data_IF_388649808136
#
_entry.id   IF_388649808136
#
_cell.length_a   1.000
_cell.length_b   1.000
_cell.length_c   1.000
_cell.angle_alpha   90.00
_cell.angle_beta   90.00
_cell.angle_gamma   90.00
#
_symmetry.space_group_name_H-M   'P 1'
#
loop_
_entity.id
_entity.type
_entity.pdbx_description
1 polymer ?
#
# COMPACT_ATOMS: atom_id res chain seq x y z
N UNK A 1 -3.63 2.09 -0.42
CA UNK A 1 -3.36 1.98 1.22
C UNK A 1 -3.32 3.18 1.68
N UNK A 2 -4.26 4.17 2.86
CA UNK A 2 -3.53 5.24 3.63
C UNK A 2 -2.98 4.54 4.85
N UNK A 3 -1.57 4.56 5.53
CA UNK A 3 -0.73 3.55 6.37
C UNK A 3 -1.52 4.59 7.67
N UNK A 4 -1.78 5.67 7.56
CA UNK A 4 -2.27 6.98 8.55
C UNK A 4 -3.81 6.74 8.56
N UNK A 5 -4.69 6.06 9.11
CA UNK A 5 -5.73 6.21 9.41
C UNK A 5 -6.44 6.13 10.81
N UNK A 6 -7.70 6.60 11.14
CA UNK A 6 -8.51 6.30 12.73
C UNK A 6 -8.96 4.94 12.73
N UNK A 7 -8.42 4.60 14.33
CA UNK A 7 -9.48 3.05 14.03
C UNK A 7 -8.73 2.03 14.44
N UNK A 8 -8.24 1.88 13.13
CA UNK A 8 -6.94 0.89 12.84
C UNK A 8 -6.81 1.57 11.40
N UNK A 9 -4.78 1.33 11.72
CA UNK A 9 -4.00 1.78 11.04
C UNK A 9 -4.23 0.79 9.14
N UNK A 10 -3.31 1.59 8.32
CA UNK A 10 -3.63 0.78 6.89
C UNK A 10 -2.91 -0.49 6.53
N UNK A 11 -1.59 -0.88 7.74
CA UNK A 11 -1.40 -1.89 7.57
C UNK A 11 -1.98 -2.67 8.34
N UNK A 12 -2.84 -2.55 9.68
CA UNK A 12 -3.64 -3.83 10.04
C UNK A 12 -4.61 -4.08 9.11
N UNK A 13 -5.16 -3.23 8.41
CA UNK A 13 -6.27 -3.51 7.24
C UNK A 13 -5.54 -4.38 5.83
N UNK A 14 -4.26 -3.95 5.61
CA UNK A 14 -4.08 -4.79 4.51
C UNK A 14 -3.53 -6.10 5.35
N UNK A 15 -2.97 -6.55 6.43
CA UNK A 15 -3.21 -7.46 7.17
C UNK A 15 -4.46 -8.46 6.85
N UNK A 16 -5.46 -7.90 7.24
CA UNK A 16 -7.26 -8.22 7.18
C UNK A 16 -7.30 -8.67 6.05
N UNK A 17 -6.83 -7.84 4.77
CA UNK A 17 -7.43 -8.37 3.45
C UNK A 17 -6.72 -9.15 2.90
N UNK A 18 -4.94 -9.40 3.37
CA UNK A 18 -4.71 -11.01 2.95
C UNK A 18 -5.27 -12.10 3.46
N UNK A 19 -6.05 -11.82 4.41
CA UNK A 19 -6.56 -13.21 5.41
C UNK A 19 -7.73 -13.23 4.33
N UNK A 20 -8.02 -12.95 3.37
CA UNK A 20 -9.38 -13.11 2.90
C UNK A 20 -8.67 -13.40 1.29
N UNK A 21 -8.83 -15.36 1.00
CA UNK A 21 -8.16 -15.84 0.22
C UNK A 21 -8.51 -15.31 -1.46
N UNK A 22 -9.92 -14.57 -1.60
CA UNK A 22 -10.26 -14.04 -2.97
C UNK A 22 -9.11 -12.85 -3.03
N UNK A 23 -8.57 -12.20 -2.42
CA UNK A 23 -7.63 -10.99 -1.81
C UNK A 23 -6.31 -11.76 -2.04
N UNK A 24 -6.05 -12.44 -1.76
CA UNK A 24 -4.26 -13.29 -1.58
C UNK A 24 -3.64 -12.31 -3.19
N UNK A 25 -3.92 -12.12 -4.02
CA UNK A 25 -2.95 -11.56 -5.24
C UNK A 25 -3.95 -10.40 -5.46
N UNK A 26 -4.74 -9.46 -4.76
CA UNK A 26 -4.99 -8.01 -4.95
C UNK A 26 -4.03 -6.96 -4.71
N UNK A 27 -3.63 -6.18 -6.03
CA UNK A 27 -2.49 -5.54 -5.73
C UNK A 27 -3.33 -4.39 -4.44
N UNK A 28 -1.84 -4.23 -3.65
CA UNK A 28 -1.91 -2.81 -2.72
C UNK A 28 -0.94 -2.61 -2.33
N UNK A 29 -1.03 -0.76 -3.01
CA UNK A 29 0.04 0.05 -2.86
C UNK A 29 -0.54 0.86 -1.61
N UNK A 30 0.51 0.82 -0.50
CA UNK A 30 1.16 1.69 0.38
C UNK A 30 1.00 3.22 -0.10
N UNK A 31 0.68 4.16 1.09
CA UNK A 31 0.74 5.78 1.31
C UNK A 31 1.15 6.27 2.09
N UNK A 32 1.91 6.31 2.89
CA UNK A 32 2.71 7.75 3.91
C UNK A 32 2.75 8.85 3.66
N UNK A 33 2.72 9.51 5.16
CA UNK A 33 3.11 10.89 4.91
C UNK A 33 4.50 10.72 5.31
N UNK A 34 4.88 9.44 5.87
CA UNK A 34 6.49 9.59 6.39
C UNK A 34 7.39 8.09 5.34
N UNK A 35 8.90 8.60 5.17
CA UNK A 35 9.48 7.79 4.64
C UNK A 35 10.69 7.41 5.10
N UNK A 36 10.66 7.02 6.41
CA UNK A 36 11.38 6.69 7.46
C UNK A 36 12.15 5.58 7.10
N UNK A 37 13.38 5.19 7.34
CA UNK A 37 14.31 3.74 7.21
C UNK A 37 13.26 2.94 7.75
N UNK A 38 12.89 1.61 7.39
CA UNK A 38 12.18 0.64 7.64
C UNK A 38 10.40 1.03 7.42
N UNK A 39 10.05 2.09 7.55
CA UNK A 39 8.63 2.09 6.81
C UNK A 39 8.41 1.25 5.42
N UNK A 40 9.18 1.74 4.59
CA UNK A 40 9.07 0.63 3.54
C UNK A 40 8.82 -0.74 3.53
N UNK A 41 9.48 -1.67 4.32
CA UNK A 41 9.95 -3.05 5.09
C UNK A 41 8.28 -3.27 5.29
N UNK A 42 8.40 -2.17 6.79
CA UNK A 42 6.80 -2.55 7.24
C UNK A 42 5.60 -2.98 6.62
N UNK A 43 5.59 -1.76 5.21
CA UNK A 43 4.72 -1.84 4.48
C UNK A 43 4.68 -3.60 3.81
N UNK A 44 5.95 -3.20 3.04
CA UNK A 44 5.65 -4.94 2.46
C UNK A 44 5.69 -6.38 3.83
N UNK A 45 5.99 -6.01 4.86
CA UNK A 45 5.42 -7.19 5.97
C UNK A 45 4.28 -7.19 6.29
N UNK A 46 3.40 -5.91 5.83
CA UNK A 46 2.47 -6.40 6.05
C UNK A 46 1.34 -6.88 4.65
N UNK A 47 2.20 -7.01 3.57
CA UNK A 47 1.42 -7.44 2.50
C UNK A 47 1.05 -6.72 1.59
N UNK A 48 1.50 -5.44 1.56
CA UNK A 48 1.50 -4.65 0.50
C UNK A 48 2.91 -4.89 -0.77
N UNK A 49 2.14 -4.47 -1.76
CA UNK A 49 2.81 -4.92 -3.16
C UNK A 49 3.76 -3.72 -3.51
N UNK A 50 3.25 -2.67 -3.18
CA UNK A 50 3.95 -1.43 -3.45
C UNK A 50 4.07 -0.46 -2.28
N UNK A 51 5.02 0.56 -2.56
CA UNK A 51 4.88 1.96 -1.69
C UNK A 51 5.40 2.48 -2.60
N UNK A 52 4.25 4.27 -1.87
CA UNK A 52 4.36 5.68 -2.26
C UNK A 52 4.28 6.68 -1.28
N UNK A 53 5.21 7.53 -1.55
CA UNK A 53 4.96 8.71 -0.64
C UNK A 53 4.31 9.68 -0.65
N UNK A 54 3.73 10.27 0.17
CA UNK A 54 3.00 11.97 -0.01
C UNK A 54 3.53 12.75 0.25
N UNK A 55 3.36 13.90 -0.94
CA UNK A 55 2.11 13.85 -1.87
C UNK A 55 2.54 12.95 -3.09
N UNK A 56 1.66 12.37 -3.58
CA UNK A 56 1.62 11.99 -4.55
C UNK A 56 1.83 11.97 -5.93
N UNK A 57 1.78 12.61 -6.93
CA UNK A 57 1.93 13.61 -8.23
C UNK A 57 1.23 12.93 -9.39
N UNK A 58 0.38 13.47 -9.91
CA UNK A 58 -0.29 12.73 -10.94
C UNK A 58 0.59 11.53 -11.86
N UNK A 59 1.60 12.18 -12.47
CA UNK A 59 2.81 10.98 -12.66
C UNK A 59 3.10 9.95 -12.40
N UNK A 60 3.18 9.94 -11.16
CA UNK A 60 3.70 8.93 -10.22
C UNK A 60 2.58 8.13 -9.95
N UNK A 61 0.72 8.55 -9.87
CA UNK A 61 -0.04 8.04 -9.86
C UNK A 61 -0.11 7.03 -10.84
N UNK A 62 -0.26 7.76 -11.92
CA UNK A 62 -0.25 7.15 -13.47
C UNK A 62 0.74 5.84 -14.02
N UNK A 63 1.75 6.17 -13.22
CA UNK A 63 2.59 4.66 -13.46
C UNK A 63 2.46 3.62 -12.60
N UNK A 64 1.75 4.49 -11.19
CA UNK A 64 1.65 2.93 -10.06
C UNK A 64 -0.03 2.39 -10.50
N UNK A 65 -0.92 2.94 -11.33
CA UNK A 65 -1.84 2.63 -11.69
C UNK A 65 -1.62 1.41 -13.21
N UNK A 66 -0.99 2.61 -13.69
CA UNK A 66 -0.46 1.43 -14.90
C UNK A 66 0.30 0.34 -14.96
N UNK A 67 0.97 -0.34 -13.92
CA UNK A 67 1.88 -0.79 -13.28
C UNK A 67 1.09 -2.31 -12.19
N UNK A 68 -0.14 -1.75 -11.68
CA UNK A 68 -0.80 -2.25 -11.53
C UNK A 68 -2.59 -3.07 -11.91
N UNK A 69 -2.68 -2.09 -12.34
CA UNK A 69 -4.02 -2.14 -12.90
C UNK A 69 -3.97 -2.93 -14.21
N UNK A 70 -2.74 -3.32 -15.16
CA UNK A 70 -2.30 -3.88 -16.18
C UNK A 70 -2.61 -5.21 -16.44
N UNK A 71 -3.63 -5.67 -16.02
CA UNK A 71 -3.68 -7.19 -16.42
C UNK A 71 -5.21 -7.63 -17.58
#
# INVERSE_FOLDING_TARGET
>A
MDVMMPEIDGLEATRRIRRLPEHASLPIVALTAKALPGDRERCLEAGCSDFATKPVGPETLAALLSKWTWR
#
